data_IF_969401828838
#
_entry.id   IF_969401828838
#
_cell.length_a   1.000
_cell.length_b   1.000
_cell.length_c   1.000
_cell.angle_alpha   90.00
_cell.angle_beta   90.00
_cell.angle_gamma   90.00
#
_symmetry.space_group_name_H-M   'P 1'
#
loop_
_entity.id
_entity.type
_entity.pdbx_description
1 polymer ?
#
# COMPACT_ATOMS: atom_id res chain seq x y z
N UNK A 1 12.01 15.42 -1.25
CA UNK A 1 11.35 14.02 -1.27
C UNK A 1 11.46 12.73 -1.89
N UNK A 2 11.74 11.70 -1.42
CA UNK A 2 12.08 10.93 -2.78
C UNK A 2 11.14 10.20 -2.08
N UNK A 3 10.57 9.08 -3.41
CA UNK A 3 10.55 7.52 -3.32
C UNK A 3 11.42 6.44 -3.83
N UNK A 4 12.17 5.80 -3.52
CA UNK A 4 13.19 5.09 -3.75
C UNK A 4 12.71 3.63 -3.48
N UNK A 5 13.05 2.62 -4.71
CA UNK A 5 12.82 1.55 -4.58
C UNK A 5 14.58 0.75 -4.58
N UNK A 6 15.00 -0.09 -3.55
CA UNK A 6 16.26 -0.54 -3.50
C UNK A 6 16.26 -1.71 -3.19
N UNK A 7 16.72 -2.47 -3.99
CA UNK A 7 17.55 -3.80 -3.63
C UNK A 7 18.44 -4.06 -2.90
N UNK A 8 17.95 -4.83 -1.73
CA UNK A 8 18.98 -5.09 -0.35
C UNK A 8 19.23 -7.28 -0.62
N UNK A 9 20.47 -7.01 0.22
CA UNK A 9 20.75 -8.39 0.79
C UNK A 9 21.14 -7.98 2.33
N UNK A 10 21.81 -9.53 2.25
CA UNK A 10 22.71 -9.76 3.71
C UNK A 10 24.05 -9.45 3.49
N UNK A 11 24.97 -8.42 1.75
CA UNK A 11 25.91 -7.87 1.73
C UNK A 11 25.83 -6.67 1.21
N UNK A 12 24.48 -5.83 1.12
CA UNK A 12 24.18 -4.56 0.91
C UNK A 12 23.08 -4.01 0.14
N UNK A 13 22.79 -2.77 -0.23
CA UNK A 13 21.89 -2.32 -0.73
C UNK A 13 22.21 -1.43 -1.63
N UNK A 14 21.31 -1.78 -2.86
CA UNK A 14 21.84 -0.68 -4.07
C UNK A 14 20.35 0.14 -4.30
N UNK A 15 20.29 1.25 -4.42
CA UNK A 15 18.45 1.89 -5.03
C UNK A 15 18.82 1.63 -6.90
N UNK A 16 17.50 1.31 -6.84
CA UNK A 16 17.83 0.41 -8.30
C UNK A 16 16.84 1.63 -9.24
N UNK A 17 15.62 2.31 -8.40
CA UNK A 17 14.88 2.96 -8.75
C UNK A 17 14.14 4.31 -7.70
N UNK A 18 14.54 5.70 -8.41
CA UNK A 18 13.51 6.66 -7.61
C UNK A 18 12.98 7.85 -8.19
N UNK A 19 12.13 8.49 -7.55
CA UNK A 19 11.57 9.41 -8.28
C UNK A 19 11.07 10.61 -6.98
N UNK A 20 11.22 12.11 -7.66
CA UNK A 20 11.01 12.77 -6.82
C UNK A 20 9.47 12.60 -6.18
N UNK A 21 8.97 13.11 -4.78
CA UNK A 21 7.50 13.44 -4.66
C UNK A 21 7.49 14.54 -4.60
N UNK A 22 6.46 15.20 -5.05
CA UNK A 22 5.79 16.75 -5.42
C UNK A 22 4.65 16.31 -4.68
N UNK A 23 4.58 17.00 -3.58
CA UNK A 23 3.34 17.36 -2.75
C UNK A 23 2.12 17.96 -3.80
N UNK A 24 1.12 17.61 -2.80
CA UNK A 24 0.12 18.10 -3.75
C UNK A 24 -0.46 19.64 -4.62
N UNK A 25 -0.33 20.67 -2.85
CA UNK A 25 0.22 22.07 -2.71
C UNK A 25 1.03 22.41 -3.35
N UNK A 26 2.35 21.97 -4.25
CA UNK A 26 3.50 22.09 -4.77
C UNK A 26 3.11 21.71 -6.35
N UNK A 27 2.43 20.92 -6.56
CA UNK A 27 1.86 20.41 -7.89
C UNK A 27 1.16 21.51 -8.37
N UNK A 28 -0.10 22.07 -7.85
CA UNK A 28 -0.83 22.85 -8.06
C UNK A 28 -0.16 24.19 -8.58
N UNK A 29 0.75 24.55 -7.83
CA UNK A 29 1.75 25.97 -7.70
C UNK A 29 2.53 26.16 -8.76
N UNK A 30 2.30 26.28 -10.38
CA UNK A 30 2.56 26.73 -11.73
C UNK A 30 3.58 27.71 -11.19
N UNK A 31 3.70 28.64 -10.43
CA UNK A 31 4.63 29.72 -10.55
C UNK A 31 6.09 29.10 -9.76
N UNK A 32 5.33 28.30 -8.91
CA UNK A 32 6.64 27.73 -7.35
C UNK A 32 6.86 26.81 -8.65
N UNK A 33 6.84 25.89 -9.21
CA UNK A 33 7.21 24.61 -9.80
C UNK A 33 7.79 25.25 -10.93
N UNK A 34 7.31 26.74 -12.04
CA UNK A 34 8.63 26.92 -12.70
C UNK A 34 9.82 27.52 -12.60
N UNK A 35 9.43 28.62 -11.12
CA UNK A 35 10.74 28.80 -10.73
C UNK A 35 11.62 27.98 -9.90
N UNK A 36 11.25 26.30 -9.75
CA UNK A 36 11.85 25.21 -9.32
C UNK A 36 12.81 24.49 -10.41
N UNK A 37 11.99 25.07 -11.53
CA UNK A 37 12.27 24.35 -13.09
C UNK A 37 11.58 22.67 -13.17
N UNK A 38 10.91 22.43 -12.45
CA UNK A 38 9.65 21.23 -12.31
C UNK A 38 9.00 21.28 -13.94
N UNK A 39 9.47 19.94 -14.73
CA UNK A 39 8.86 19.88 -15.50
C UNK A 39 7.27 19.44 -15.28
N UNK A 40 6.70 19.87 -16.90
CA UNK A 40 5.53 20.12 -17.08
C UNK A 40 4.72 18.92 -17.20
N UNK A 41 5.54 17.54 -17.36
CA UNK A 41 5.15 16.03 -17.29
C UNK A 41 4.77 15.99 -15.63
N UNK A 42 5.26 16.39 -15.08
CA UNK A 42 5.50 16.00 -13.43
C UNK A 42 4.11 16.04 -12.83
N UNK A 43 3.88 15.62 -12.72
CA UNK A 43 1.90 15.81 -11.97
C UNK A 43 2.10 15.00 -10.54
N UNK A 44 1.32 15.27 -9.87
CA UNK A 44 1.11 14.75 -8.52
C UNK A 44 0.78 13.30 -8.46
N UNK A 45 1.41 12.55 -7.92
CA UNK A 45 0.93 11.21 -7.14
C UNK A 45 1.24 10.81 -6.09
N UNK A 46 0.68 10.12 -5.29
CA UNK A 46 1.02 9.73 -3.96
C UNK A 46 2.60 8.53 -3.91
N UNK A 47 2.80 8.70 -2.60
CA UNK A 47 4.09 7.84 -2.64
C UNK A 47 3.77 6.38 -2.88
N UNK A 48 2.82 5.83 -2.91
CA UNK A 48 2.41 4.82 -2.52
C UNK A 48 1.82 4.14 -4.50
N UNK A 49 1.34 5.16 -5.11
CA UNK A 49 1.19 5.26 -6.59
C UNK A 49 2.91 5.20 -7.23
N UNK A 50 3.73 6.38 -6.88
CA UNK A 50 5.45 6.14 -7.49
C UNK A 50 5.53 4.87 -7.12
N UNK A 51 5.70 4.32 -6.04
CA UNK A 51 6.04 2.97 -6.18
C UNK A 51 5.78 2.05 -6.35
N UNK A 52 4.15 2.41 -6.29
CA UNK A 52 3.89 1.14 -8.04
C UNK A 52 3.95 1.04 -9.12
N UNK A 53 3.93 2.49 -9.82
CA UNK A 53 4.64 2.95 -10.99
C UNK A 53 6.17 1.96 -10.92
N UNK A 54 6.98 2.37 -9.98
CA UNK A 54 8.56 2.16 -10.41
C UNK A 54 8.95 0.56 -10.48
N UNK A 55 7.68 -0.02 -9.06
CA UNK A 55 8.01 -1.65 -9.18
C UNK A 55 7.68 -2.05 -10.77
N UNK A 56 6.69 -1.58 -11.33
CA UNK A 56 5.90 -2.35 -12.47
C UNK A 56 7.01 -2.06 -13.97
N UNK A 57 7.88 -0.73 -13.39
CA UNK A 57 9.05 -0.92 -14.73
C UNK A 57 9.85 -1.65 -14.55
N UNK A 58 10.33 -1.58 -13.54
CA UNK A 58 11.49 -2.62 -13.15
C UNK A 58 11.19 -3.97 -13.34
N UNK A 59 9.66 -4.49 -13.33
CA UNK A 59 9.18 -5.80 -13.70
C UNK A 59 8.97 -5.94 -14.85
N UNK A 60 8.63 -5.04 -15.75
CA UNK A 60 8.51 -4.97 -17.32
C UNK A 60 10.09 -4.82 -17.89
N UNK A 61 11.17 -4.30 -17.26
CA UNK A 61 12.62 -4.27 -17.60
C UNK A 61 13.07 -5.27 -17.58
N UNK A 62 12.05 -6.26 -17.14
CA UNK A 62 12.66 -7.63 -16.16
C UNK A 62 13.91 -8.36 -15.15
N UNK A 63 12.95 -6.86 -14.28
CA UNK A 63 13.19 -7.46 -13.13
C UNK A 63 12.99 -8.80 -11.97
N UNK A 64 13.74 -9.44 -11.25
CA UNK A 64 13.29 -10.98 -10.79
C UNK A 64 12.66 -10.77 -10.01
N UNK A 65 11.21 -11.05 -9.50
CA UNK A 65 10.55 -11.47 -8.56
C UNK A 65 10.97 -11.24 -7.32
N UNK A 66 11.05 -10.15 -6.23
CA UNK A 66 11.87 -10.81 -4.94
C UNK A 66 10.58 -10.00 -4.17
N UNK A 67 10.71 -10.67 -2.68
CA UNK A 67 10.32 -10.23 -1.49
C UNK A 67 9.72 -8.57 -1.35
N UNK A 68 8.95 -7.61 -1.71
CA UNK A 68 9.09 -6.05 -1.12
C UNK A 68 8.41 -6.23 0.41
N UNK A 69 9.95 -5.09 0.48
CA UNK A 69 9.69 -4.79 2.16
C UNK A 69 9.23 -2.97 2.36
N UNK A 70 8.45 -3.15 2.98
CA UNK A 70 7.97 -1.76 3.07
C UNK A 70 7.30 -0.78 4.77
N UNK A 71 7.05 0.16 5.03
CA UNK A 71 7.20 0.89 6.30
C UNK A 71 5.38 0.72 6.49
N UNK A 72 5.16 0.88 7.55
CA UNK A 72 3.45 1.17 8.01
C UNK A 72 2.74 2.39 7.00
N UNK A 73 3.95 3.40 6.36
CA UNK A 73 3.45 4.74 5.56
C UNK A 73 2.77 4.08 4.09
N UNK A 74 3.15 3.12 3.57
CA UNK A 74 2.88 1.79 2.40
C UNK A 74 1.54 0.82 3.28
N UNK A 75 2.43 -0.08 3.71
CA UNK A 75 1.46 -1.39 4.39
C UNK A 75 0.38 -0.85 4.67
N UNK A 76 -0.65 0.33 4.99
CA UNK A 76 -1.70 0.65 5.71
C UNK A 76 -2.39 0.83 4.52
N UNK A 77 -2.26 1.38 2.89
CA UNK A 77 -2.76 1.40 2.05
C UNK A 77 -3.29 -0.20 1.40
N UNK A 78 -4.20 -0.09 1.56
CA UNK A 78 -5.06 -1.75 1.30
C UNK A 78 -5.08 -1.42 -0.39
N UNK A 79 -5.21 -0.83 -1.31
CA UNK A 79 -4.76 -0.45 -2.78
C UNK A 79 -3.16 -1.04 -2.82
N UNK A 80 -2.35 -0.61 -1.92
CA UNK A 80 -0.97 -0.67 -2.49
C UNK A 80 -0.61 -2.29 -2.46
N UNK A 81 -1.32 -2.90 -0.79
CA UNK A 81 -0.98 -4.73 -0.86
C UNK A 81 -1.54 -5.16 -1.97
N UNK A 82 -2.93 -4.70 -2.43
CA UNK A 82 -3.57 -5.45 -3.53
C UNK A 82 -3.21 -5.55 -5.10
N UNK A 83 -2.67 -4.13 -5.16
CA UNK A 83 -1.55 -3.95 -6.23
C UNK A 83 -0.04 -5.14 -6.23
N UNK A 84 0.26 -5.35 -5.43
CA UNK A 84 1.37 -5.96 -4.88
C UNK A 84 0.93 -7.51 -5.35
N UNK A 85 -0.25 -8.04 -4.78
CA UNK A 85 -0.75 -9.19 -5.04
C UNK A 85 -0.99 -9.62 -6.36
N UNK A 86 -1.59 -8.69 -6.87
CA UNK A 86 -1.71 -8.73 -8.71
C UNK A 86 -1.16 -8.80 -9.44
N UNK A 87 0.30 -7.92 -8.89
CA UNK A 87 1.48 -8.19 -9.44
C UNK A 87 2.47 -9.53 -9.46
N UNK A 88 1.74 -10.27 -8.90
CA UNK A 88 2.42 -11.60 -8.33
C UNK A 88 3.61 -11.33 -7.10
N UNK A 89 3.68 -10.77 -6.36
CA UNK A 89 5.10 -10.09 -5.80
C UNK A 89 4.67 -10.56 -4.33
N UNK A 90 5.22 -11.43 -3.69
CA UNK A 90 5.31 -11.38 -1.96
C UNK A 90 5.87 -10.11 -2.06
N UNK A 91 5.20 -10.01 -0.81
CA UNK A 91 5.72 -8.72 0.20
C UNK A 91 5.46 -9.15 2.08
N UNK A 92 6.06 -7.91 2.57
CA UNK A 92 5.85 -7.78 3.91
C UNK A 92 6.40 -6.80 4.75
N UNK A 93 4.86 -6.13 4.58
CA UNK A 93 4.84 -4.79 4.90
C UNK A 93 4.50 -4.15 6.41
N UNK A 94 4.46 -3.23 7.14
CA UNK A 94 4.75 -2.58 8.50
C UNK A 94 2.85 -2.30 8.06
N UNK A 95 2.25 -2.41 9.52
CA UNK A 95 0.93 -1.83 9.72
C UNK A 95 0.91 -1.45 11.05
N UNK A 96 -0.15 -0.74 11.24
CA UNK A 96 -0.19 0.27 12.27
C UNK A 96 -1.50 -1.33 12.99
N UNK A 97 -0.68 -1.42 14.56
CA UNK A 97 -2.10 -1.71 15.62
C UNK A 97 -3.51 -1.43 15.43
N UNK A 98 -3.56 -0.70 14.95
CA UNK A 98 -4.98 -0.16 14.73
C UNK A 98 -6.03 -0.74 13.36
N UNK A 99 -4.80 -1.24 12.45
CA UNK A 99 -5.84 -2.07 11.43
C UNK A 99 -6.76 -3.56 11.58
N UNK A 100 -7.59 -3.25 11.08
CA UNK A 100 -9.09 -4.13 11.43
C UNK A 100 -8.33 -5.63 10.60
N UNK A 101 -8.55 -6.52 11.13
CA UNK A 101 -8.69 -7.55 10.21
C UNK A 101 -9.59 -9.05 10.47
N UNK A 102 -9.84 -9.46 9.95
CA UNK A 102 -10.96 -10.99 10.56
C UNK A 102 -10.37 -11.92 11.18
N UNK A 103 -10.24 -12.65 11.52
CA UNK A 103 -9.85 -13.71 12.46
C UNK A 103 -9.59 -14.67 11.10
N UNK A 104 -8.23 -15.44 11.16
CA UNK A 104 -7.54 -16.62 10.48
C UNK A 104 -9.02 -17.29 10.07
N UNK A 105 -9.08 -18.24 8.93
CA UNK A 105 -9.54 -18.64 8.37
C UNK A 105 -11.14 -18.40 7.97
N UNK A 106 -11.15 -17.14 8.21
CA UNK A 106 -13.11 -16.52 8.45
C UNK A 106 -12.74 -15.62 7.10
N UNK A 107 -14.15 -16.00 5.99
CA UNK A 107 -14.13 -15.01 5.73
C UNK A 107 -15.19 -14.24 5.21
N UNK A 108 -15.14 -12.90 5.67
CA UNK A 108 -16.66 -11.79 5.66
C UNK A 108 -17.40 -12.28 4.89
N UNK A 109 -18.62 -12.04 5.14
CA UNK A 109 -19.57 -12.16 4.07
C UNK A 109 -19.42 -11.12 3.27
N UNK A 110 -20.05 -10.72 1.60
CA UNK A 110 -20.06 -10.03 0.94
C UNK A 110 -21.17 -8.74 1.69
N UNK A 111 -21.09 -7.32 1.45
CA UNK A 111 -22.30 -6.36 1.91
C UNK A 111 -23.74 -6.93 1.20
N UNK A 112 -24.35 -6.26 2.29
CA UNK A 112 -25.88 -6.18 1.87
C UNK A 112 -25.80 -6.21 0.57
N UNK A 113 -27.13 -7.17 -0.46
CA UNK A 113 -27.28 -5.83 -1.43
C UNK A 113 -27.98 -4.94 -1.20
N UNK A 114 -27.50 -3.72 -2.34
CA UNK A 114 -28.39 -1.95 -2.46
C UNK A 114 -29.66 -2.59 -2.31
N UNK A 115 -30.71 -1.97 -1.65
CA UNK A 115 -32.01 -1.95 -1.76
C UNK A 115 -32.45 -0.43 -2.57
N UNK A 116 -31.56 0.31 -3.32
CA UNK A 116 -32.04 1.50 -3.87
C UNK A 116 -32.30 2.78 -2.96
N UNK A 117 -32.31 2.24 -1.95
CA UNK A 117 -32.35 3.66 -0.81
C UNK A 117 -31.10 3.68 0.05
N UNK A 118 -30.62 5.30 0.07
CA UNK A 118 -29.47 5.51 0.71
C UNK A 118 -28.20 5.19 0.12
N UNK A 119 -26.46 5.20 0.99
CA UNK A 119 -25.79 5.00 0.22
C UNK A 119 -25.70 3.79 -0.23
N UNK A 120 -25.11 2.65 -1.19
CA UNK A 120 -24.64 1.67 -1.06
C UNK A 120 -23.74 0.92 0.16
N UNK A 121 -24.11 -0.31 0.35
CA UNK A 121 -23.32 -0.47 2.03
C UNK A 121 -21.91 -1.19 0.98
N UNK A 122 -20.60 -0.84 1.14
CA UNK A 122 -19.23 -0.94 1.17
C UNK A 122 -19.00 -1.85 1.80
N UNK A 123 -19.23 -1.92 3.40
CA UNK A 123 -19.00 -2.88 4.52
C UNK A 123 -19.06 -4.44 4.24
N UNK A 124 -17.99 -5.26 4.39
CA UNK A 124 -18.53 -6.75 4.90
C UNK A 124 -19.75 -6.75 6.22
N UNK A 125 -20.38 -7.52 6.04
CA UNK A 125 -21.70 -7.92 7.21
C UNK A 125 -21.03 -8.17 8.27
N UNK A 126 -21.69 -8.30 9.47
CA UNK A 126 -21.02 -8.55 10.77
C UNK A 126 -21.81 -8.83 12.06
N UNK A 127 -21.89 -10.19 12.35
CA UNK A 127 -22.80 -10.73 13.12
C UNK A 127 -22.25 -10.65 14.50
N UNK A 128 -22.86 -10.95 15.52
CA UNK A 128 -22.72 -11.47 17.04
C UNK A 128 -21.24 -13.09 16.93
N UNK A 129 -21.33 -13.31 16.25
CA UNK A 129 -20.28 -14.25 16.22
C UNK A 129 -19.05 -14.02 15.41
N UNK A 130 -19.26 -13.07 14.53
CA UNK A 130 -18.22 -12.94 13.15
C UNK A 130 -17.90 -11.52 13.28
N UNK A 131 -17.00 -10.85 13.79
CA UNK A 131 -16.92 -9.51 14.32
C UNK A 131 -15.06 -9.56 13.59
N UNK A 132 -14.77 -8.44 13.23
CA UNK A 132 -13.34 -8.26 12.80
C UNK A 132 -12.39 -7.90 14.39
N UNK A 133 -11.06 -7.86 14.17
CA UNK A 133 -10.40 -7.19 15.24
C UNK A 133 -9.03 -6.63 15.57
N UNK A 134 -8.70 -6.03 16.09
CA UNK A 134 -7.59 -4.62 15.65
C UNK A 134 -6.30 -6.19 15.56
N UNK A 135 -5.19 -5.50 14.98
CA UNK A 135 -3.75 -6.29 14.47
C UNK A 135 -3.52 -6.92 16.00
N UNK A 136 -3.61 -5.56 16.99
CA UNK A 136 -2.97 -5.87 18.07
C UNK A 136 -3.61 -7.07 18.64
N UNK A 137 -5.10 -7.01 18.63
CA UNK A 137 -5.80 -8.03 19.46
C UNK A 137 -5.38 -9.41 18.89
N UNK A 138 -5.71 -9.49 17.37
CA UNK A 138 -5.41 -10.87 16.68
C UNK A 138 -3.42 -11.17 17.37
N UNK A 139 -2.50 -10.57 17.25
CA UNK A 139 -0.98 -10.57 17.60
C UNK A 139 -0.78 -10.51 19.35
N UNK A 140 -2.00 -10.42 19.69
CA UNK A 140 -1.69 -10.98 21.41
C UNK A 140 -2.46 -12.36 21.49
N UNK A 141 -2.86 -13.07 20.47
CA UNK A 141 -3.88 -14.41 20.69
C UNK A 141 -2.61 -15.33 20.28
N UNK A 142 -2.05 -15.08 19.27
CA UNK A 142 -0.98 -15.82 18.71
C UNK A 142 -0.10 -16.05 19.92
N UNK A 143 0.00 -17.62 20.30
CA UNK A 143 1.33 -18.45 20.72
C UNK A 143 2.77 -17.42 20.43
N UNK A 144 3.74 -17.55 21.79
CA UNK A 144 4.42 -16.72 21.81
C UNK A 144 5.65 -16.54 20.21
N UNK A 145 5.51 -18.24 20.15
CA UNK A 145 6.52 -18.94 19.18
C UNK A 145 5.81 -18.92 17.81
N UNK A 146 5.04 -18.31 17.78
CA UNK A 146 4.57 -18.19 16.20
C UNK A 146 4.71 -16.91 15.19
#
# INVERSE_FOLDING_TARGET
>A
MAVCITLASNQGSLPVAWQLYLPEDWAADTERRAKAGVPEEVHFATKTQIALQQLRTLLDEGAPRHCVLADAGYGVDNAFRQALSDMGLLYAVGITSAVVVWPPGVQPRPPKPYSGMRRPPVVPQRTPSLQPMSVKTLAMSLPPEA
#
